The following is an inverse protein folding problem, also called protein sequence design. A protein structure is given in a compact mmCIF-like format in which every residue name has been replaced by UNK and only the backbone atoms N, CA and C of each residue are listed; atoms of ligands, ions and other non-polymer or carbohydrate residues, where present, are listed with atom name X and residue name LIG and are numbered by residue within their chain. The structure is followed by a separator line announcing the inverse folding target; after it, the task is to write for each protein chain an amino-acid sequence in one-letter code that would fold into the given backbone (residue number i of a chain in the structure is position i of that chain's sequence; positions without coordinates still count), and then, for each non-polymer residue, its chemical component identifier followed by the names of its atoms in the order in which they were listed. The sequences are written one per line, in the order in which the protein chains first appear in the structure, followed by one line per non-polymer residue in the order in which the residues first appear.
data_IF_941924456638
#
_entry.id   IF_941924456638
#
_cell.length_a   1.000
_cell.length_b   1.000
_cell.length_c   1.000
_cell.angle_alpha   90.00
_cell.angle_beta   90.00
_cell.angle_gamma   90.00
#
_symmetry.space_group_name_H-M   'P 1'
#
loop_
_entity.id
_entity.type
_entity.pdbx_description
1 polymer ?
#
# COMPACT_ATOMS: atom_id res chain seq x y z
N UNK A 1 4.73 -3.67 17.16
CA UNK A 1 6.02 -4.83 16.94
C UNK A 1 6.91 -3.99 15.96
N UNK A 2 8.21 -3.89 16.43
CA UNK A 2 9.21 -3.52 15.68
C UNK A 2 10.20 -4.82 14.97
N UNK A 3 10.33 -4.50 13.81
CA UNK A 3 10.74 -5.70 13.16
C UNK A 3 12.25 -4.78 11.84
N UNK A 4 13.48 -5.58 12.16
CA UNK A 4 14.36 -5.14 11.25
C UNK A 4 14.82 -6.09 10.49
N UNK A 5 14.63 -6.63 9.31
CA UNK A 5 15.37 -7.47 8.29
C UNK A 5 16.66 -6.72 7.40
N UNK A 6 17.79 -7.35 7.92
CA UNK A 6 18.90 -7.01 6.83
C UNK A 6 19.43 -7.66 5.73
N UNK A 7 19.77 -7.50 4.66
CA UNK A 7 20.35 -8.28 3.42
C UNK A 7 21.20 -7.60 2.94
N UNK A 8 22.13 -8.30 2.27
CA UNK A 8 23.18 -7.31 1.23
C UNK A 8 22.61 -6.40 0.81
N UNK A 9 21.67 -6.46 0.11
CA UNK A 9 20.94 -5.61 -0.50
C UNK A 9 19.54 -4.80 -0.45
N UNK A 10 19.81 -4.86 0.77
CA UNK A 10 18.16 -4.10 1.60
C UNK A 10 17.87 -4.15 3.08
N UNK A 11 17.61 -3.12 3.06
CA UNK A 11 17.03 -2.98 4.88
C UNK A 11 15.64 -2.75 4.52
N UNK A 12 15.50 -3.45 5.91
CA UNK A 12 13.65 -3.46 5.81
C UNK A 12 13.85 -3.27 7.48
N UNK A 13 12.68 -2.14 7.71
CA UNK A 13 12.20 -1.56 9.11
C UNK A 13 10.66 -1.57 8.87
N UNK A 14 10.12 -2.49 9.77
CA UNK A 14 8.90 -2.34 10.00
C UNK A 14 8.23 -1.91 11.45
N UNK A 15 7.57 -1.05 11.47
CA UNK A 15 6.68 -0.58 13.00
C UNK A 15 5.13 -0.90 13.01
N UNK A 16 4.94 -1.65 13.63
CA UNK A 16 3.77 -1.83 14.00
C UNK A 16 3.30 -1.46 15.49
N UNK A 17 2.22 -0.69 15.88
CA UNK A 17 1.95 -0.72 16.96
C UNK A 17 0.78 -2.00 17.68
N UNK A 18 1.18 -2.41 18.70
CA UNK A 18 0.71 -3.65 18.87
C UNK A 18 -0.77 -3.77 19.27
N UNK A 19 -1.56 -2.45 19.29
CA UNK A 19 -2.78 -2.12 19.04
C UNK A 19 -3.51 -2.61 18.00
N UNK A 20 -2.75 -2.49 16.73
CA UNK A 20 -2.85 -2.75 15.63
C UNK A 20 -2.86 -4.12 14.95
N UNK A 21 -2.20 -4.91 15.64
CA UNK A 21 -2.09 -5.81 14.86
C UNK A 21 -2.75 -7.06 14.93
N UNK A 22 -3.75 -6.65 15.34
CA UNK A 22 -5.12 -7.74 14.92
C UNK A 22 -6.10 -6.94 13.96
N UNK A 23 -5.80 -6.11 13.55
CA UNK A 23 -6.28 -4.96 12.84
C UNK A 23 -6.67 -6.31 10.84
N UNK A 24 -7.57 -6.25 10.85
CA UNK A 24 -7.78 -7.25 9.55
C UNK A 24 -7.18 -6.64 8.10
N UNK A 25 -6.82 -7.15 7.42
CA UNK A 25 -6.24 -6.49 6.06
C UNK A 25 -6.92 -7.43 4.80
N UNK A 26 -6.99 -6.91 3.42
CA UNK A 26 -6.94 -7.99 2.67
C UNK A 26 -6.00 -8.90 2.11
N UNK A 27 -6.28 -10.30 2.12
CA UNK A 27 -5.21 -11.34 2.11
C UNK A 27 -4.40 -10.96 0.98
N UNK A 28 -3.12 -11.59 0.75
CA UNK A 28 -2.03 -11.05 0.18
C UNK A 28 -1.84 -9.05 -0.05
N UNK A 29 -2.40 -8.26 0.24
CA UNK A 29 -2.09 -6.88 0.43
C UNK A 29 -0.63 -6.54 0.68
N UNK A 30 0.13 -6.63 1.56
CA UNK A 30 1.21 -6.81 1.92
C UNK A 30 2.98 -7.34 1.24
N UNK A 31 1.82 -8.62 0.98
CA UNK A 31 2.71 -9.38 -0.19
C UNK A 31 2.69 -8.67 -1.41
N UNK A 32 1.97 -7.85 -1.86
CA UNK A 32 1.72 -7.82 -3.47
C UNK A 32 2.25 -5.99 -3.37
N UNK A 33 2.67 -5.72 -2.14
CA UNK A 33 2.97 -4.14 -2.09
C UNK A 33 4.65 -4.58 -2.20
N UNK A 34 4.98 -5.54 -1.15
CA UNK A 34 6.45 -6.10 -1.03
C UNK A 34 6.81 -6.20 -2.76
N UNK A 35 5.95 -7.45 -3.28
CA UNK A 35 6.64 -8.35 -4.47
C UNK A 35 6.71 -6.94 -5.56
N UNK A 36 6.20 -6.22 -5.81
CA UNK A 36 6.03 -4.83 -6.35
C UNK A 36 7.56 -3.69 -5.79
N UNK A 37 8.00 -3.80 -4.92
CA UNK A 37 9.40 -3.25 -4.13
C UNK A 37 10.35 -4.45 -5.23
N UNK A 38 10.08 -5.21 -4.97
CA UNK A 38 11.43 -6.26 -4.95
C UNK A 38 11.52 -6.53 -6.23
N UNK A 39 11.08 -6.12 -7.09
CA UNK A 39 10.87 -6.19 -8.66
C UNK A 39 11.24 -5.22 -9.29
N UNK A 40 10.72 -3.73 -8.90
CA UNK A 40 11.47 -2.36 -9.38
C UNK A 40 11.95 -1.74 -8.73
N UNK A 41 12.41 -2.05 -7.58
CA UNK A 41 13.06 -1.09 -6.41
C UNK A 41 14.56 -1.74 -6.17
N UNK A 42 14.39 -3.43 -5.53
CA UNK A 42 15.87 -3.83 -5.08
C UNK A 42 16.27 -4.33 -6.41
N UNK A 43 17.94 -4.25 -6.18
CA UNK A 43 18.76 -4.65 -6.96
C UNK A 43 20.28 -4.94 -6.01
N UNK A 44 20.63 -5.74 -6.77
CA UNK A 44 22.38 -6.02 -6.53
C UNK A 44 23.26 -5.07 -6.00
N UNK A 45 22.94 -4.09 -7.50
CA UNK A 45 23.95 -2.47 -7.20
C UNK A 45 23.96 -1.67 -6.46
N UNK A 46 22.60 -1.63 -6.22
CA UNK A 46 22.14 -0.61 -5.35
C UNK A 46 21.62 -0.97 -3.78
N UNK A 47 21.61 -0.41 -2.80
CA UNK A 47 21.11 -0.73 -1.51
C UNK A 47 19.97 0.12 -1.28
N UNK A 48 19.06 -0.79 -1.07
CA UNK A 48 17.73 -0.21 -0.90
C UNK A 48 17.33 -0.34 0.59
N UNK A 49 16.35 0.65 1.30
CA UNK A 49 16.00 0.69 2.24
C UNK A 49 14.24 0.98 2.42
N UNK A 50 13.83 0.24 3.20
CA UNK A 50 12.16 0.09 3.34
C UNK A 50 11.60 0.28 4.24
N UNK A 51 10.67 0.99 4.30
CA UNK A 51 10.07 1.64 6.13
C UNK A 51 8.57 1.00 5.37
N UNK A 52 8.16 0.58 6.83
CA UNK A 52 6.67 0.11 7.15
C UNK A 52 6.23 0.66 7.70
N UNK A 53 5.22 1.42 7.84
CA UNK A 53 4.46 2.15 8.84
C UNK A 53 2.91 1.91 8.93
N UNK A 54 2.69 1.43 10.71
CA UNK A 54 1.35 1.40 10.89
C UNK A 54 0.93 2.50 11.56
N UNK A 55 -0.55 2.78 11.41
CA UNK A 55 -0.91 3.89 12.42
C UNK A 55 -2.35 3.97 12.11
N UNK A 56 -3.07 4.68 13.45
CA UNK A 56 -4.35 4.82 13.25
C UNK A 56 -4.84 6.28 13.06
N UNK A 57 -5.64 6.19 11.93
CA UNK A 57 -5.98 7.19 11.59
C UNK A 57 -7.50 7.75 11.07
N UNK A 58 -8.13 8.86 11.53
CA UNK A 58 -9.34 9.16 11.12
C UNK A 58 -9.60 9.53 9.85
N UNK A 59 -10.13 8.91 8.76
CA UNK A 59 -10.21 9.42 7.81
C UNK A 59 -11.58 9.37 6.90
N UNK A 60 -11.87 10.89 6.65
CA UNK A 60 -13.39 10.68 6.43
C UNK A 60 -14.65 10.93 7.12
N UNK A 61 -13.76 10.43 8.56
CA UNK A 61 -15.06 10.19 9.92
C UNK A 61 -15.21 9.05 10.36
N UNK A 62 -14.54 8.00 9.90
CA UNK A 62 -14.02 6.75 10.49
C UNK A 62 -12.69 6.48 10.28
N UNK A 63 -12.85 5.50 11.26
CA UNK A 63 -11.39 5.38 11.84
C UNK A 63 -10.86 4.22 10.99
N UNK A 64 -9.28 4.16 10.55
CA UNK A 64 -8.71 3.46 9.33
C UNK A 64 -7.31 2.76 9.61
N UNK A 65 -7.04 1.95 9.75
CA UNK A 65 -5.59 1.15 9.77
C UNK A 65 -4.79 2.12 8.47
N UNK A 66 -3.84 2.76 8.68
CA UNK A 66 -2.53 3.81 7.80
C UNK A 66 -1.85 2.77 7.84
N UNK A 67 -1.67 2.41 6.57
CA UNK A 67 0.21 1.57 6.46
C UNK A 67 0.25 2.37 5.75
N UNK A 68 1.59 2.62 5.64
CA UNK A 68 2.92 3.40 4.73
C UNK A 68 3.62 2.46 4.74
N UNK A 69 4.02 2.64 3.30
CA UNK A 69 5.33 1.95 2.92
C UNK A 69 6.06 2.47 1.87
N UNK A 70 7.67 2.72 2.63
CA UNK A 70 8.24 3.89 2.04
C UNK A 70 9.65 2.98 1.23
N UNK A 71 9.96 3.38 0.07
CA UNK A 71 11.23 3.04 -0.41
C UNK A 71 11.84 3.98 -1.00
N UNK A 72 13.48 3.54 -0.71
CA UNK A 72 14.21 4.54 -2.20
C UNK A 72 14.11 3.32 -3.43
N UNK A 73 14.62 3.93 -4.28
CA UNK A 73 14.23 3.31 -5.76
C UNK A 73 13.82 4.32 -6.83
N UNK A 74 13.40 3.58 -7.77
CA UNK A 74 12.67 4.56 -9.21
C UNK A 74 11.69 5.18 -8.58
N UNK A 75 11.19 6.50 -9.21
CA UNK A 75 9.74 6.94 -8.99
C UNK A 75 9.17 6.44 -9.70
N UNK A 76 7.17 6.59 -9.39
CA UNK A 76 6.53 5.76 -10.27
C UNK A 76 6.48 7.01 -11.30
N UNK A 77 5.44 5.97 -12.29
CA UNK A 77 5.54 7.00 -13.76
C UNK A 77 4.32 7.97 -13.36
N UNK A 78 4.39 8.99 -14.19
CA UNK A 78 2.95 9.58 -14.23
C UNK A 78 1.56 8.92 -14.31
N UNK A 79 1.72 7.88 -15.23
CA UNK A 79 0.67 7.37 -15.80
C UNK A 79 0.11 6.74 -14.86
N UNK A 80 0.35 5.87 -13.87
CA UNK A 80 0.42 4.98 -12.93
C UNK A 80 -0.03 5.31 -11.65
N UNK A 81 0.60 7.45 -11.37
CA UNK A 81 0.24 8.12 -10.17
C UNK A 81 -1.19 8.48 -10.03
N UNK A 82 -1.42 8.87 -11.86
CA UNK A 82 -2.83 9.37 -12.16
C UNK A 82 -3.83 8.34 -11.83
N UNK A 83 -3.31 6.74 -12.68
CA UNK A 83 -4.81 5.91 -12.60
C UNK A 83 -4.77 5.42 -11.04
N UNK A 84 -3.99 5.51 -10.25
CA UNK A 84 -4.28 4.63 -8.92
C UNK A 84 -5.07 6.35 -8.11
N UNK A 85 -4.76 7.16 -8.18
CA UNK A 85 -4.66 8.51 -7.29
C UNK A 85 -5.96 9.04 -7.50
N UNK A 86 -6.17 9.57 -8.91
CA UNK A 86 -7.16 10.19 -9.59
C UNK A 86 -8.25 9.61 -10.56
N UNK A 87 -7.76 7.93 -9.96
CA UNK A 87 -8.67 7.01 -10.81
C UNK A 87 -9.05 7.68 -12.57
N UNK A 88 -8.07 8.25 -13.16
CA UNK A 88 -7.96 8.96 -14.63
C UNK A 88 -8.34 7.62 -15.53
N UNK A 89 -9.34 7.09 -15.95
CA UNK A 89 -9.77 6.22 -16.89
C UNK A 89 -9.01 4.97 -17.04
N UNK A 90 -9.68 4.33 -18.00
CA UNK A 90 -9.46 3.05 -18.39
C UNK A 90 -8.13 3.05 -19.40
N UNK A 91 -7.24 3.75 -19.54
CA UNK A 91 -5.82 3.69 -20.60
C UNK A 91 -5.01 2.35 -20.73
N UNK A 92 -5.24 2.24 -21.56
CA UNK A 92 -4.65 0.53 -22.45
C UNK A 92 -3.48 0.04 -21.44
N UNK A 93 -3.84 -1.32 -21.19
CA UNK A 93 -2.33 -2.41 -20.47
C UNK A 93 -0.93 -1.74 -20.90
N UNK A 94 -0.66 -0.78 -19.74
CA UNK A 94 0.99 -1.11 -19.58
C UNK A 94 0.95 -2.21 -18.51
N UNK A 95 1.92 -3.23 -19.04
CA UNK A 95 2.18 -4.50 -18.05
C UNK A 95 3.08 -3.36 -16.75
N UNK A 96 3.47 -2.23 -16.67
CA UNK A 96 3.56 -1.69 -15.81
C UNK A 96 2.17 -1.53 -14.21
N UNK A 97 2.91 -1.51 -13.20
CA UNK A 97 1.88 -1.59 -11.96
C UNK A 97 0.23 -2.06 -12.14
N UNK A 98 0.46 -3.28 -12.63
CA UNK A 98 -0.92 -4.16 -12.86
C UNK A 98 -1.04 -4.81 -11.13
N UNK A 99 0.21 -4.63 -10.61
CA UNK A 99 -0.19 -5.29 -9.35
C UNK A 99 -0.88 -3.99 -8.24
N UNK A 100 -0.96 -3.18 -8.38
CA UNK A 100 -1.11 -1.53 -7.79
C UNK A 100 -2.00 -1.19 -8.13
N UNK A 101 -2.86 -1.31 -9.16
CA UNK A 101 -3.90 -1.20 -10.07
C UNK A 101 -4.71 -2.37 -9.73
N UNK A 102 -4.99 -3.55 -9.57
CA UNK A 102 -5.25 -4.42 -9.07
C UNK A 102 -5.58 -4.60 -7.80
N UNK A 103 -4.85 -4.03 -6.54
CA UNK A 103 -4.47 -3.81 -5.48
C UNK A 103 -5.75 -2.92 -5.33
N UNK A 104 -5.76 -1.33 -6.02
CA UNK A 104 -6.97 -0.60 -5.87
C UNK A 104 -8.39 -1.47 -6.09
N UNK A 105 -8.64 -1.98 -6.98
CA UNK A 105 -9.68 -2.43 -7.44
C UNK A 105 -10.64 -3.19 -6.65
N UNK A 106 -9.77 -4.31 -5.83
CA UNK A 106 -9.92 -5.03 -4.77
C UNK A 106 -10.64 -4.08 -3.67
N UNK A 107 -9.77 -3.28 -3.40
CA UNK A 107 -9.96 -2.41 -2.10
C UNK A 107 -11.25 -2.02 -2.42
N UNK A 108 -11.35 -0.65 -3.49
CA UNK A 108 -12.55 -0.73 -3.87
C UNK A 108 -14.09 -1.42 -3.79
N UNK A 109 -13.80 -2.86 -4.47
CA UNK A 109 -14.61 -3.87 -4.26
C UNK A 109 -15.13 -3.82 -2.98
N UNK A 110 -13.93 -4.35 -2.21
CA UNK A 110 -14.11 -5.04 -0.45
C UNK A 110 -14.27 -3.65 0.15
N UNK A 111 -14.76 -2.52 0.16
CA UNK A 111 -14.93 -1.51 0.86
C UNK A 111 -15.57 -0.43 0.40
N UNK A 112 -16.03 -0.42 -0.53
CA UNK A 112 -16.81 -0.10 -1.22
C UNK A 112 -16.41 1.73 -1.92
N UNK A 113 -14.91 2.10 -1.78
CA UNK A 113 -14.85 3.37 -1.81
C UNK A 113 -12.84 3.30 -2.79
N UNK A 114 -12.68 4.15 -3.36
CA UNK A 114 -11.71 4.64 -4.49
C UNK A 114 -10.55 5.48 -3.65
N UNK A 115 -10.59 5.80 -2.98
CA UNK A 115 -9.92 6.60 -2.12
C UNK A 115 -8.75 5.86 -1.35
N UNK A 116 -8.72 4.53 -0.96
CA UNK A 116 -8.21 3.56 0.01
C UNK A 116 -6.45 3.69 -0.51
N UNK A 117 -6.24 3.72 -1.67
CA UNK A 117 -4.87 3.57 -2.13
C UNK A 117 -3.97 4.90 -2.78
N UNK A 118 -3.21 5.43 -1.89
CA UNK A 118 -2.35 6.71 -2.69
C UNK A 118 -0.82 6.57 -2.70
N UNK A 119 -0.39 6.49 -4.28
CA UNK A 119 1.20 6.41 -4.26
C UNK A 119 1.25 8.21 -4.34
N UNK A 120 2.46 7.94 -4.17
CA UNK A 120 3.83 9.52 -4.49
C UNK A 120 5.48 9.36 -4.37
N UNK A 121 5.72 10.13 -5.20
CA UNK A 121 6.91 10.06 -5.38
C UNK A 121 7.61 11.42 -4.39
N UNK A 122 8.40 11.12 -3.42
CA UNK A 122 9.33 12.51 -2.66
C UNK A 122 10.37 12.55 -3.33
N UNK A 123 10.59 13.69 -2.87
CA UNK A 123 11.81 14.21 -3.17
C UNK A 123 13.23 13.56 -2.41
N UNK A 124 14.44 13.47 -3.18
CA UNK A 124 15.50 12.67 -2.90
C UNK A 124 15.38 11.05 -3.56
N UNK A 125 14.56 10.63 -4.19
CA UNK A 125 14.24 9.74 -4.94
C UNK A 125 13.59 8.29 -3.97
N UNK A 126 12.83 8.87 -3.39
CA UNK A 126 11.82 8.05 -2.46
C UNK A 126 10.92 7.93 -3.26
N UNK A 127 9.94 6.59 -3.16
CA UNK A 127 8.86 6.46 -3.25
C UNK A 127 7.64 6.17 -1.95
N UNK A 128 6.57 6.42 -2.00
CA UNK A 128 5.84 6.01 -0.68
C UNK A 128 4.39 5.70 -1.82
N UNK A 129 3.59 4.61 -0.74
CA UNK A 129 2.58 4.09 -1.35
C UNK A 129 1.82 3.90 0.21
N UNK A 130 0.72 4.59 0.51
CA UNK A 130 -0.34 4.97 1.45
C UNK A 130 -1.34 4.24 1.46
N UNK A 131 -1.98 3.28 2.26
CA UNK A 131 -3.33 2.57 2.48
C UNK A 131 -3.84 2.18 3.13
N UNK A 132 -5.51 3.04 3.10
CA UNK A 132 -6.20 2.92 4.37
C UNK A 132 -7.46 2.17 4.41
N UNK A 133 -7.06 1.01 5.71
CA UNK A 133 -8.45 -0.17 5.62
C UNK A 133 -8.95 0.24 6.68
N UNK A 134 -10.31 0.37 6.38
CA UNK A 134 -11.43 0.52 7.24
C UNK A 134 -11.17 -0.45 8.57
N UNK A 135 -11.73 -0.73 9.57
CA UNK A 135 -11.96 -1.45 10.46
C UNK A 135 -13.02 -2.72 9.91
N UNK A 136 -14.24 -1.80 9.16
CA UNK A 136 -15.08 -3.24 8.96
C UNK A 136 -15.55 -3.25 7.71
N UNK A 137 -15.25 -4.53 7.08
CA UNK A 137 -15.65 -4.43 5.98
C UNK A 137 -17.44 -4.32 5.53
N UNK A 138 -17.45 -3.01 4.59
CA UNK A 138 -19.22 -2.94 5.01
C UNK A 138 -19.88 -3.83 3.52
N UNK A 139 -20.09 -4.56 4.11
CA UNK A 139 -20.86 -5.59 3.11
C UNK A 139 -22.36 -4.94 2.53
N UNK A 140 -22.82 -3.87 1.87
CA UNK A 140 -23.98 -4.09 1.42
C UNK A 140 -25.12 -4.60 1.98
N UNK A 141 -25.81 -4.76 2.55
CA UNK A 141 -27.28 -5.34 2.58
C UNK A 141 -27.24 -6.92 2.61
N UNK A 142 -26.03 -7.18 4.25
CA UNK A 142 -26.28 -8.27 4.61
C UNK A 142 -25.65 -8.21 5.89
N UNK A 143 -26.26 -7.35 6.95
CA UNK A 143 -26.23 -7.42 8.00
C UNK A 143 -25.34 -7.91 8.72
N UNK A 144 -23.91 -7.95 7.57
CA UNK A 144 -22.74 -8.72 8.28
C UNK A 144 -21.75 -7.44 9.26
N UNK A 145 -21.84 -8.00 10.42
CA UNK A 145 -20.84 -7.65 11.28
C UNK A 145 -19.39 -8.12 11.59
N UNK A 146 -18.71 -7.55 11.07
CA UNK A 146 -17.35 -7.94 11.28
C UNK A 146 -16.84 -7.80 12.69
N UNK A 147 -17.18 -8.28 13.33
CA UNK A 147 -16.85 -8.38 14.74
C UNK A 147 -15.27 -9.04 14.94
#
# INVERSE_FOLDING_TARGET
MQRILYKDCFYFYMEVPEMLEKWEIPQMLLHTFMENIFKHAVSIDTFTTIFLRCSLEKFDGISVLKIEIQNSGNHFRQEILERINEDAGKKENHNRGIGLIYTKEILSIMYDREDLLFLENEEAGNVKVTVRIPGKVQMKGKGYSAE
#
